data_IF_680456709997
#
_entry.id   IF_680456709997
#
_cell.length_a   1.000
_cell.length_b   1.000
_cell.length_c   1.000
_cell.angle_alpha   90.00
_cell.angle_beta   90.00
_cell.angle_gamma   90.00
#
_symmetry.space_group_name_H-M   'P 1'
#
loop_
_entity.id
_entity.type
_entity.pdbx_description
1 polymer ?
#
# COMPACT_ATOMS: atom_id res chain seq x y z
N UNK A 1 23.44 53.92 14.14
CA UNK A 1 22.23 53.50 15.45
C UNK A 1 21.09 52.58 14.64
N UNK A 2 21.14 51.55 13.71
CA UNK A 2 19.99 51.05 13.69
C UNK A 2 20.61 49.91 13.59
N UNK A 3 19.95 48.51 14.33
CA UNK A 3 20.31 47.18 14.87
C UNK A 3 20.12 46.16 13.63
N UNK A 4 21.26 45.53 13.63
CA UNK A 4 21.46 44.60 12.77
C UNK A 4 20.56 43.57 13.79
N UNK A 5 19.37 42.74 13.21
CA UNK A 5 18.30 41.93 13.83
C UNK A 5 19.36 40.67 13.77
N UNK A 6 19.48 39.75 14.90
CA UNK A 6 20.06 38.33 15.55
C UNK A 6 19.52 37.67 14.28
N UNK A 7 20.69 36.90 13.83
CA UNK A 7 20.37 35.44 12.83
C UNK A 7 20.36 34.46 14.38
N UNK A 8 18.65 33.92 14.40
CA UNK A 8 18.65 32.76 15.42
C UNK A 8 19.17 31.55 14.47
N UNK A 9 20.80 31.24 14.88
CA UNK A 9 20.98 29.87 14.71
C UNK A 9 20.17 29.03 15.68
N UNK A 10 19.05 28.13 14.74
CA UNK A 10 18.78 27.37 15.80
C UNK A 10 19.79 25.62 16.03
N UNK A 11 20.10 25.70 17.21
CA UNK A 11 21.56 25.19 17.94
C UNK A 11 20.93 23.49 17.81
N UNK A 12 20.97 22.41 16.62
CA UNK A 12 21.20 21.33 16.59
C UNK A 12 21.76 20.70 18.01
N UNK A 13 21.23 20.67 19.05
CA UNK A 13 21.44 19.80 20.54
C UNK A 13 21.33 18.75 20.17
N UNK A 14 22.59 18.50 20.86
CA UNK A 14 23.17 16.90 20.65
C UNK A 14 22.86 16.38 21.79
N UNK A 15 21.38 15.77 21.47
CA UNK A 15 20.70 14.47 22.44
C UNK A 15 21.86 13.44 22.92
N UNK A 16 22.37 13.26 24.07
CA UNK A 16 23.39 11.95 24.45
C UNK A 16 22.56 10.68 25.08
N UNK A 17 22.59 10.10 24.37
CA UNK A 17 21.63 8.94 25.35
C UNK A 17 22.91 8.04 25.85
N UNK A 18 22.49 7.19 26.81
CA UNK A 18 23.18 6.25 27.48
C UNK A 18 23.07 4.97 26.70
N UNK A 19 23.94 3.49 26.63
CA UNK A 19 24.11 2.57 25.45
C UNK A 19 22.79 1.69 26.24
N UNK A 20 22.22 1.82 27.40
CA UNK A 20 21.34 1.30 27.97
C UNK A 20 19.92 1.69 27.51
N UNK A 21 19.92 3.15 27.27
CA UNK A 21 18.63 3.68 26.55
C UNK A 21 18.28 3.43 25.01
N UNK A 22 19.85 3.23 24.33
CA UNK A 22 19.89 3.01 23.12
C UNK A 22 19.51 1.57 22.51
N UNK A 23 19.51 0.54 23.78
CA UNK A 23 19.27 -0.65 23.26
C UNK A 23 17.39 -0.73 23.50
N UNK A 24 17.59 -0.47 24.63
CA UNK A 24 15.65 -0.22 24.89
C UNK A 24 14.78 0.24 23.82
N UNK A 25 15.67 1.66 23.15
CA UNK A 25 15.11 2.05 22.10
C UNK A 25 14.84 1.36 21.07
N UNK A 26 16.15 0.62 20.52
CA UNK A 26 16.05 -0.20 19.51
C UNK A 26 15.42 -1.50 19.27
N UNK A 27 15.03 -2.04 20.70
CA UNK A 27 14.63 -3.39 20.85
C UNK A 27 13.13 -3.12 20.91
N UNK A 28 12.45 -2.04 21.35
CA UNK A 28 10.94 -1.34 21.53
C UNK A 28 10.83 -1.46 19.65
N UNK A 29 11.18 -0.69 19.28
CA UNK A 29 11.59 -0.38 17.55
C UNK A 29 11.62 -1.36 17.14
N UNK A 30 12.22 -2.24 17.13
CA UNK A 30 12.14 -3.77 16.43
C UNK A 30 10.71 -4.37 16.80
N UNK A 31 10.22 -4.55 17.99
CA UNK A 31 9.07 -4.78 18.67
C UNK A 31 7.74 -4.33 17.70
N UNK A 32 8.03 -3.51 17.87
CA UNK A 32 6.94 -2.27 16.95
C UNK A 32 6.66 -2.83 15.68
N UNK A 33 8.24 -2.93 14.45
CA UNK A 33 8.42 -3.34 13.10
C UNK A 33 7.87 -4.75 13.47
N UNK A 34 7.97 -5.67 14.10
CA UNK A 34 7.71 -7.15 14.20
C UNK A 34 6.14 -7.24 14.51
N UNK A 35 5.19 -6.40 14.85
CA UNK A 35 4.13 -6.35 14.92
C UNK A 35 3.00 -6.20 13.42
N UNK A 36 3.71 -5.00 12.71
CA UNK A 36 3.32 -5.21 11.26
C UNK A 36 3.60 -6.21 10.73
N UNK A 37 5.15 -6.88 10.33
CA UNK A 37 5.19 -8.37 9.87
C UNK A 37 4.45 -9.46 10.07
N UNK A 38 4.08 -9.54 11.54
CA UNK A 38 2.46 -10.54 11.75
C UNK A 38 1.41 -10.30 11.17
N UNK A 39 1.04 -8.96 10.82
CA UNK A 39 0.21 -8.20 10.47
C UNK A 39 -0.02 -8.95 9.31
N UNK A 40 1.02 -8.48 8.37
CA UNK A 40 1.48 -8.99 7.17
C UNK A 40 1.20 -10.29 6.25
N UNK A 41 1.90 -10.88 7.45
CA UNK A 41 1.53 -12.35 7.04
C UNK A 41 0.16 -13.22 7.47
N UNK A 42 -0.26 -12.40 7.88
CA UNK A 42 -2.39 -12.80 8.17
C UNK A 42 -2.65 -12.44 7.19
N UNK A 43 -2.54 -11.35 6.54
CA UNK A 43 -2.76 -11.76 5.35
C UNK A 43 -1.84 -11.70 3.74
N UNK A 44 -1.23 -12.14 3.83
CA UNK A 44 -0.66 -12.85 3.09
C UNK A 44 -1.37 -14.67 2.43
N UNK A 45 -1.38 -15.12 4.05
CA UNK A 45 -2.05 -16.80 4.32
C UNK A 45 -3.45 -16.22 3.55
N UNK A 46 -4.10 -15.44 3.88
CA UNK A 46 -5.53 -15.12 3.72
C UNK A 46 -5.70 -15.03 1.66
N UNK A 47 -4.52 -14.47 1.36
CA UNK A 47 -4.33 -14.25 -0.12
C UNK A 47 -3.96 -15.27 -0.48
N UNK A 48 -3.03 -16.17 0.16
CA UNK A 48 -2.81 -17.59 -0.43
C UNK A 48 -3.90 -18.74 -0.62
N UNK A 49 -4.72 -18.43 0.34
CA UNK A 49 -5.82 -19.59 0.68
C UNK A 49 -6.90 -19.37 -0.57
N UNK A 50 -6.78 -17.96 -0.90
CA UNK A 50 -7.84 -17.20 -1.73
C UNK A 50 -7.17 -17.93 -3.56
N UNK A 51 -6.30 -18.26 -3.53
CA UNK A 51 -5.09 -18.42 -4.71
C UNK A 51 -5.32 -19.88 -4.95
N UNK A 52 -5.21 -20.73 -3.74
CA UNK A 52 -4.58 -21.95 -3.92
C UNK A 52 -6.54 -22.47 -4.15
N UNK A 53 -7.96 -22.21 -3.69
CA UNK A 53 -8.92 -22.10 -3.68
C UNK A 53 -9.28 -21.86 -5.34
N UNK A 54 -8.91 -20.84 -5.85
CA UNK A 54 -9.10 -20.66 -7.14
C UNK A 54 -8.44 -21.26 -7.84
N UNK A 55 -7.50 -22.03 -7.64
CA UNK A 55 -6.36 -22.93 -8.61
C UNK A 55 -7.51 -23.96 -8.61
N UNK A 56 -7.78 -24.65 -7.95
CA UNK A 56 -8.74 -26.11 -7.39
C UNK A 56 -10.30 -25.88 -7.71
N UNK A 57 -10.71 -24.78 -7.75
CA UNK A 57 -12.45 -24.77 -7.98
C UNK A 57 -12.86 -24.49 -9.39
N UNK A 58 -12.23 -23.22 -9.97
CA UNK A 58 -12.03 -22.59 -11.15
C UNK A 58 -11.27 -22.90 -12.43
N UNK A 59 -11.61 -22.68 -13.67
CA UNK A 59 -10.54 -22.58 -14.79
C UNK A 59 -9.63 -21.90 -14.93
N UNK A 60 -9.97 -21.14 -13.86
CA UNK A 60 -8.95 -19.44 -14.25
C UNK A 60 -8.22 -18.73 -12.68
N UNK A 61 -7.24 -18.57 -12.48
CA UNK A 61 -6.57 -17.86 -11.50
C UNK A 61 -6.47 -16.48 -11.54
N UNK A 62 -7.66 -15.78 -10.83
CA UNK A 62 -7.13 -14.38 -10.43
C UNK A 62 -6.19 -13.75 -9.93
N UNK A 63 -5.40 -14.00 -9.33
CA UNK A 63 -3.67 -13.85 -8.43
C UNK A 63 -2.97 -14.34 -9.74
N UNK A 64 -1.90 -13.14 -10.40
CA UNK A 64 -0.72 -13.80 -10.85
C UNK A 64 0.12 -13.89 -9.83
N UNK A 65 0.41 -12.52 -9.10
CA UNK A 65 1.41 -12.87 -8.03
C UNK A 65 0.92 -11.59 -6.58
N UNK A 66 1.86 -12.57 -5.29
CA UNK A 66 1.45 -11.46 -4.27
C UNK A 66 3.19 -10.97 -4.13
N UNK A 67 3.33 -9.91 -3.57
CA UNK A 67 4.67 -9.48 -3.03
C UNK A 67 4.47 -8.45 -1.57
N UNK A 68 4.90 -8.58 -0.54
CA UNK A 68 4.72 -7.86 0.38
C UNK A 68 6.16 -7.38 1.40
N UNK A 69 5.99 -6.60 2.21
CA UNK A 69 7.01 -5.22 2.37
C UNK A 69 6.69 -4.87 3.69
N UNK A 70 7.57 -5.02 4.51
CA UNK A 70 7.70 -4.31 5.93
C UNK A 70 8.51 -2.51 5.58
N UNK A 71 7.96 -1.37 5.79
CA UNK A 71 8.86 -0.15 5.14
C UNK A 71 9.90 -0.55 6.14
N UNK A 72 11.08 0.15 5.36
CA UNK A 72 12.30 0.17 6.51
C UNK A 72 12.27 1.24 7.28
N UNK A 73 12.87 1.15 8.45
CA UNK A 73 12.96 2.06 9.12
C UNK A 73 13.75 3.29 9.11
N UNK A 74 14.48 3.87 8.47
CA UNK A 74 15.35 4.95 7.46
C UNK A 74 13.49 5.82 6.57
N UNK A 75 13.00 4.81 6.03
CA UNK A 75 11.88 5.40 4.91
C UNK A 75 10.52 5.64 6.20
N UNK A 76 10.56 4.90 7.46
CA UNK A 76 9.51 5.21 8.04
C UNK A 76 9.51 6.34 9.14
N UNK A 77 11.17 6.59 9.11
CA UNK A 77 11.21 7.74 10.24
C UNK A 77 11.34 9.41 8.93
N UNK A 78 12.42 8.84 7.85
CA UNK A 78 11.90 9.83 6.71
C UNK A 78 10.21 10.47 6.72
N UNK A 79 9.11 9.50 6.67
CA UNK A 79 7.54 9.64 6.63
C UNK A 79 7.11 10.36 7.44
N UNK A 80 7.46 10.13 8.68
CA UNK A 80 7.05 10.35 10.29
C UNK A 80 7.81 12.25 10.32
N UNK A 81 8.85 12.23 9.96
CA UNK A 81 9.25 13.69 9.72
C UNK A 81 8.81 14.46 8.82
N UNK A 82 8.34 13.93 7.36
CA UNK A 82 7.67 14.91 6.16
C UNK A 82 6.06 14.99 6.60
N UNK A 83 5.50 14.28 7.87
CA UNK A 83 3.92 14.38 7.81
C UNK A 83 4.04 15.26 9.21
N UNK A 84 5.15 15.58 9.96
CA UNK A 84 5.29 16.17 11.12
C UNK A 84 4.52 15.53 12.51
N UNK A 85 4.58 13.97 12.43
CA UNK A 85 4.26 13.23 13.22
C UNK A 85 4.58 13.08 14.94
N UNK A 86 4.37 13.00 15.84
CA UNK A 86 5.16 12.95 16.97
C UNK A 86 5.81 11.48 16.73
N UNK A 87 7.17 11.73 17.39
CA UNK A 87 8.16 10.26 17.30
C UNK A 87 7.55 9.40 18.30
N UNK A 88 6.67 9.20 19.12
CA UNK A 88 6.15 7.98 19.39
C UNK A 88 5.30 6.96 18.75
N UNK A 89 5.53 5.62 19.54
CA UNK A 89 4.90 4.70 18.52
C UNK A 89 3.20 4.38 17.95
N UNK A 90 2.26 5.28 19.39
CA UNK A 90 1.00 5.82 19.42
C UNK A 90 0.63 6.41 18.19
N UNK A 91 0.99 7.90 18.05
CA UNK A 91 1.26 8.51 17.21
C UNK A 91 1.45 7.81 15.66
N UNK A 92 2.60 7.34 15.60
CA UNK A 92 2.58 6.91 14.19
C UNK A 92 1.96 5.64 13.74
N UNK A 93 1.35 4.92 14.86
CA UNK A 93 0.36 3.89 14.34
C UNK A 93 -1.23 4.47 13.68
N UNK A 94 -1.21 5.72 14.80
CA UNK A 94 -2.64 6.44 14.23
C UNK A 94 -2.67 6.96 13.05
N UNK A 95 -1.39 7.64 12.32
CA UNK A 95 -1.47 8.18 11.06
C UNK A 95 -0.36 7.59 9.97
N UNK A 96 0.03 6.76 10.46
CA UNK A 96 1.15 5.70 8.85
C UNK A 96 0.61 4.42 9.38
N UNK A 97 -0.30 4.28 7.93
CA UNK A 97 -1.31 3.22 7.89
C UNK A 97 -0.61 2.05 6.73
N UNK A 98 0.75 2.71 5.84
CA UNK A 98 1.35 2.02 4.77
C UNK A 98 2.76 1.29 5.50
N UNK A 99 2.77 0.90 7.06
CA UNK A 99 3.99 0.41 7.42
C UNK A 99 4.04 -1.20 6.90
N UNK A 100 3.06 -2.26 6.98
CA UNK A 100 2.90 -2.91 6.18
C UNK A 100 2.04 -2.83 5.05
N UNK A 101 2.64 -3.53 3.96
CA UNK A 101 2.20 -3.22 2.20
C UNK A 101 2.32 -4.70 1.77
N UNK A 102 1.28 -4.66 1.37
CA UNK A 102 1.06 -6.33 0.17
C UNK A 102 0.59 -5.50 -0.80
N UNK A 103 0.94 -5.86 -2.28
CA UNK A 103 0.76 -6.32 -3.40
C UNK A 103 -0.10 -7.14 -3.86
N UNK A 104 -0.95 -7.12 -4.76
CA UNK A 104 -1.40 -8.55 -5.02
C UNK A 104 -1.97 -7.91 -6.93
N UNK A 105 -0.81 -8.64 -7.50
CA UNK A 105 -1.08 -8.37 -8.81
C UNK A 105 -2.18 -9.50 -9.57
N UNK A 106 -3.17 -9.02 -9.85
CA UNK A 106 -4.38 -9.78 -11.03
C UNK A 106 -4.26 -9.79 -12.30
N UNK A 107 -4.64 -10.92 -13.47
CA UNK A 107 -4.67 -10.42 -14.23
C UNK A 107 -5.64 -9.66 -15.17
N UNK A 108 -7.04 -9.25 -14.59
CA UNK A 108 -7.20 -8.26 -14.89
C UNK A 108 -8.22 -7.04 -13.67
N UNK A 109 -8.71 -5.97 -14.49
CA UNK A 109 -9.22 -5.22 -13.57
C UNK A 109 -10.49 -6.01 -12.30
N UNK A 110 -11.46 -6.42 -13.04
CA UNK A 110 -12.83 -7.08 -12.63
C UNK A 110 -11.92 -8.31 -11.49
N UNK A 111 -10.90 -8.83 -11.53
CA UNK A 111 -9.95 -9.86 -10.72
C UNK A 111 -9.84 -8.83 -9.84
N UNK A 112 -9.67 -7.68 -9.38
CA UNK A 112 -8.54 -6.67 -8.57
C UNK A 112 -10.17 -6.41 -7.33
N UNK A 113 -11.34 -6.26 -8.68
CA UNK A 113 -12.28 -5.73 -7.59
C UNK A 113 -12.84 -7.03 -6.55
N UNK A 114 -12.69 -8.17 -7.44
CA UNK A 114 -13.51 -9.84 -6.88
C UNK A 114 -12.51 -9.71 -5.72
N UNK A 115 -11.02 -9.98 -5.59
CA UNK A 115 -10.28 -10.16 -4.80
C UNK A 115 -10.30 -9.36 -3.40
N UNK A 116 -11.19 -8.18 -3.68
CA UNK A 116 -10.77 -6.93 -2.71
C UNK A 116 -12.26 -7.66 -1.91
N UNK A 117 -13.45 -7.80 -2.97
CA UNK A 117 -14.83 -8.18 -2.09
C UNK A 117 -14.22 -9.39 -1.11
N UNK A 118 -13.76 -10.46 -1.43
CA UNK A 118 -13.58 -11.49 -1.04
C UNK A 118 -12.85 -11.32 -0.11
N UNK A 119 -11.94 -10.58 0.22
CA UNK A 119 -10.76 -10.44 1.09
C UNK A 119 -11.54 -9.75 2.15
N UNK A 120 -12.06 -8.65 1.56
CA UNK A 120 -13.01 -7.47 3.01
C UNK A 120 -14.17 -8.29 3.37
N UNK A 121 -14.92 -9.45 2.91
CA UNK A 121 -15.97 -10.27 3.55
C UNK A 121 -15.44 -10.73 4.78
N UNK A 122 -14.18 -11.13 4.38
CA UNK A 122 -13.60 -12.24 5.93
C UNK A 122 -14.20 -11.63 6.99
N UNK A 123 -14.58 -12.01 8.15
CA UNK A 123 -15.07 -11.98 9.09
C UNK A 123 -14.53 -11.06 10.07
N UNK A 124 -12.98 -11.20 10.34
CA UNK A 124 -11.36 -10.71 11.01
C UNK A 124 -11.17 -9.53 10.52
N UNK A 125 -11.60 -9.38 8.95
CA UNK A 125 -11.13 -8.26 8.56
C UNK A 125 -11.67 -6.91 8.60
N UNK A 126 -11.06 -5.90 9.30
CA UNK A 126 -11.90 -4.53 9.06
C UNK A 126 -11.12 -3.51 8.32
N UNK A 127 -12.27 -2.98 7.08
CA UNK A 127 -11.57 -1.81 6.22
C UNK A 127 -11.84 -0.49 6.45
N UNK A 128 -10.50 -0.08 6.92
CA UNK A 128 -10.08 1.58 7.57
C UNK A 128 -10.42 2.20 6.43
N UNK A 129 -9.99 2.70 5.20
CA UNK A 129 -10.34 2.90 4.05
C UNK A 129 -10.06 2.38 2.73
N UNK A 130 -10.64 3.03 1.82
CA UNK A 130 -10.49 2.57 0.41
C UNK A 130 -10.08 3.76 -0.54
N UNK A 131 -8.88 3.38 -1.47
CA UNK A 131 -8.47 4.81 -2.37
C UNK A 131 -8.68 3.91 -3.95
N UNK A 132 -9.86 4.70 -5.11
CA UNK A 132 -10.00 3.50 -5.95
C UNK A 132 -9.33 4.71 -7.00
N UNK A 133 -7.74 4.48 -6.99
CA UNK A 133 -7.37 4.66 -8.70
C UNK A 133 -7.79 4.34 -10.10
N UNK A 134 -8.15 3.45 -9.73
CA UNK A 134 -8.43 2.63 -10.78
C UNK A 134 -9.60 3.74 -11.57
N UNK A 135 -10.94 3.60 -10.97
CA UNK A 135 -12.03 4.47 -11.18
C UNK A 135 -11.77 6.06 -11.11
N UNK A 136 -11.35 6.60 -10.41
CA UNK A 136 -9.97 7.81 -10.23
C UNK A 136 -9.12 7.74 -10.54
N UNK A 137 -7.66 7.72 -11.45
CA UNK A 137 -6.68 7.38 -12.12
C UNK A 137 -6.33 8.95 -11.27
N UNK A 138 -4.41 9.00 -10.82
CA UNK A 138 -4.09 10.28 -10.69
C UNK A 138 -3.88 11.12 -12.11
N UNK A 139 -3.02 11.91 -11.71
CA UNK A 139 -3.31 13.16 -12.80
C UNK A 139 -1.58 12.41 -13.76
N UNK A 140 -0.77 11.78 -12.92
CA UNK A 140 0.14 11.10 -13.48
C UNK A 140 -0.10 10.19 -14.51
N UNK A 141 -1.55 8.89 -14.55
CA UNK A 141 -1.95 7.86 -15.33
C UNK A 141 -1.83 6.70 -14.32
N UNK A 142 -1.43 6.88 -12.83
CA UNK A 142 -1.04 6.03 -12.03
C UNK A 142 -2.56 5.64 -11.49
N UNK A 143 -3.18 4.31 -11.68
CA UNK A 143 -3.84 3.84 -11.22
C UNK A 143 -3.58 2.25 -10.48
N UNK A 144 -4.49 1.96 -9.14
CA UNK A 144 -3.87 0.69 -8.68
C UNK A 144 -5.53 1.14 -7.36
N UNK A 145 -6.20 0.12 -7.07
CA UNK A 145 -6.96 0.17 -5.87
C UNK A 145 -6.34 -0.21 -4.45
N UNK A 146 -6.09 0.86 -3.64
CA UNK A 146 -5.76 0.78 -2.49
C UNK A 146 -6.48 0.84 -0.96
N UNK A 147 -6.31 -0.32 -0.46
CA UNK A 147 -6.91 -0.63 0.36
C UNK A 147 -6.35 -0.87 2.20
N UNK A 148 -6.68 0.18 3.23
CA UNK A 148 -6.11 0.00 4.55
C UNK A 148 -7.34 -0.86 4.95
N UNK A 149 -6.97 -2.34 5.33
CA UNK A 149 -7.44 -3.38 6.01
C UNK A 149 -7.01 -3.10 7.29
N UNK A 150 -7.42 -3.25 8.52
CA UNK A 150 -7.16 -4.02 9.88
C UNK A 150 -7.42 -5.16 10.01
N UNK A 151 -5.99 -5.85 10.70
CA UNK A 151 -6.14 -7.38 10.84
C UNK A 151 -5.56 -7.88 12.11
N UNK A 152 -6.48 -8.63 13.29
CA UNK A 152 -6.00 -8.96 14.12
C UNK A 152 -4.54 -9.86 14.13
N UNK A 153 -3.91 -9.39 15.34
CA UNK A 153 -2.79 -10.29 15.44
C UNK A 153 -2.61 -10.65 17.08
N UNK A 154 -1.87 -11.93 17.47
CA UNK A 154 -2.39 -12.74 18.35
C UNK A 154 -0.99 -12.90 19.15
N UNK A 155 -0.31 -12.04 19.83
CA UNK A 155 0.46 -12.21 20.33
C UNK A 155 0.97 -12.68 21.88
N UNK A 156 1.61 -13.25 22.44
CA UNK A 156 1.88 -13.82 23.60
C UNK A 156 1.13 -12.68 25.16
N UNK A 157 1.65 -11.45 24.71
CA UNK A 157 0.43 -9.94 25.06
C UNK A 157 -0.63 -9.60 25.01
N UNK A 158 -1.26 -9.99 24.42
CA UNK A 158 -2.71 -10.40 24.09
C UNK A 158 -2.80 -9.92 22.39
N UNK A 159 -4.12 -9.79 21.91
CA UNK A 159 -4.10 -9.17 20.40
C UNK A 159 -4.26 -7.93 20.52
N UNK A 160 -3.30 -7.66 19.13
CA UNK A 160 -3.41 -6.22 19.03
C UNK A 160 -3.93 -6.39 17.52
N UNK A 161 -4.66 -4.91 16.79
CA UNK A 161 -4.97 -5.02 15.67
C UNK A 161 -4.55 -3.48 14.90
N UNK A 162 -3.68 -4.70 13.53
CA UNK A 162 -2.56 -4.46 12.92
C UNK A 162 -3.22 -3.53 11.29
N UNK A 163 -2.77 -2.48 10.96
CA UNK A 163 -3.13 -1.98 9.85
C UNK A 163 -2.14 -2.45 8.20
N UNK A 164 -2.54 -3.08 7.54
CA UNK A 164 -2.13 -3.47 6.61
C UNK A 164 -2.98 -2.74 5.09
N UNK A 165 -1.44 -2.07 4.54
CA UNK A 165 -2.04 -1.83 2.84
C UNK A 165 -2.07 -2.88 1.85
N UNK A 166 -3.28 -3.07 1.18
CA UNK A 166 -3.29 -3.96 0.18
C UNK A 166 -3.43 -3.39 -1.02
N UNK A 167 -2.61 -3.35 -2.15
CA UNK A 167 -3.35 -2.67 -3.48
C UNK A 167 -3.38 -3.80 -4.48
N UNK A 168 -4.55 -3.91 -4.92
CA UNK A 168 -4.83 -4.49 -6.22
C UNK A 168 -4.51 -4.19 -7.53
N UNK A 169 -3.55 -4.37 -8.14
CA UNK A 169 -3.26 -3.96 -10.00
C UNK A 169 -3.47 -5.36 -10.47
N UNK A 170 -3.78 -4.58 -12.07
CA UNK A 170 -3.40 -5.69 -13.15
C UNK A 170 -1.95 -5.66 -13.27
N UNK A 171 -1.44 -6.50 -14.08
CA UNK A 171 -0.21 -6.73 -14.81
C UNK A 171 0.76 -5.26 -15.10
N UNK A 172 -0.52 -4.71 -16.14
CA UNK A 172 0.19 -3.56 -17.10
C UNK A 172 0.12 -2.27 -15.75
N UNK A 173 -0.58 -2.53 -14.82
CA UNK A 173 -0.79 -1.71 -13.61
C UNK A 173 0.36 -1.52 -12.69
N UNK A 174 1.00 -2.54 -12.56
CA UNK A 174 1.97 -2.93 -11.74
C UNK A 174 3.73 -2.62 -12.73
N UNK A 175 3.65 -3.01 -13.55
CA UNK A 175 4.51 -2.74 -14.85
C UNK A 175 4.78 -1.36 -14.51
N UNK A 176 3.91 -0.17 -14.90
CA UNK A 176 4.12 1.09 -15.02
C UNK A 176 4.65 1.95 -14.33
N UNK A 177 3.89 1.33 -12.80
CA UNK A 177 4.04 2.04 -11.54
C UNK A 177 5.39 2.13 -11.24
N UNK A 178 5.82 0.52 -11.25
CA UNK A 178 7.29 0.13 -10.98
C UNK A 178 8.26 0.58 -11.56
N UNK A 179 7.94 1.11 -13.01
CA UNK A 179 8.95 2.02 -13.92
C UNK A 179 8.94 3.40 -13.07
N UNK A 180 7.45 3.69 -13.00
CA UNK A 180 7.51 5.32 -12.28
C UNK A 180 8.25 5.70 -11.32
N UNK A 181 8.09 4.77 -10.08
CA UNK A 181 8.42 4.98 -8.98
C UNK A 181 9.88 5.00 -9.35
N UNK A 182 10.71 4.09 -10.04
CA UNK A 182 12.44 3.73 -10.16
C UNK A 182 12.95 5.21 -10.68
N UNK A 183 11.87 6.17 -12.21
CA UNK A 183 12.42 6.92 -12.28
C UNK A 183 12.34 7.89 -11.58
N UNK A 184 11.40 8.26 -10.92
CA UNK A 184 11.30 9.28 -9.75
C UNK A 184 12.03 9.33 -8.22
N UNK A 185 12.66 8.09 -8.14
CA UNK A 185 13.31 7.93 -6.77
C UNK A 185 15.17 8.16 -7.26
N UNK A 186 15.16 7.77 -8.38
CA UNK A 186 16.57 7.49 -8.80
C UNK A 186 17.10 9.53 -9.61
N UNK A 187 15.92 10.26 -9.87
CA UNK A 187 16.02 11.69 -10.26
C UNK A 187 15.62 12.38 -9.70
N UNK A 188 15.21 12.31 -8.22
CA UNK A 188 15.31 13.06 -7.20
C UNK A 188 14.10 14.37 -7.28
N UNK A 189 13.12 13.85 -7.98
CA UNK A 189 12.14 14.33 -8.45
C UNK A 189 11.83 15.55 -9.68
N UNK A 190 13.32 15.73 -10.35
CA UNK A 190 13.74 16.17 -11.26
C UNK A 190 13.70 15.71 -12.52
N UNK A 191 12.62 15.15 -13.04
CA UNK A 191 11.89 14.82 -14.26
C UNK A 191 11.56 15.79 -15.27
N UNK A 192 12.11 15.89 -16.55
CA UNK A 192 11.73 16.89 -17.37
C UNK A 192 10.09 16.23 -17.66
N UNK A 193 9.21 17.84 -17.81
CA UNK A 193 8.46 17.61 -18.15
C UNK A 193 7.74 16.90 -19.42
N UNK A 194 8.69 16.54 -20.55
CA UNK A 194 8.18 15.87 -21.51
C UNK A 194 8.56 13.89 -21.35
N UNK A 195 9.43 14.52 -20.36
CA UNK A 195 9.37 12.66 -19.82
C UNK A 195 8.34 12.25 -18.74
N UNK A 196 7.35 13.26 -18.36
CA UNK A 196 6.41 13.04 -17.69
C UNK A 196 5.30 13.03 -18.31
N UNK A 197 4.95 13.51 -19.37
CA UNK A 197 4.49 13.20 -20.63
C UNK A 197 4.12 11.95 -21.26
N UNK A 198 5.06 11.46 -21.60
CA UNK A 198 5.47 10.39 -22.54
C UNK A 198 5.30 8.87 -20.82
N UNK A 199 5.76 8.82 -20.03
CA UNK A 199 4.98 7.76 -18.46
C UNK A 199 3.42 8.32 -19.13
N UNK A 200 3.11 9.38 -18.79
CA UNK A 200 1.06 9.54 -18.94
C UNK A 200 0.65 8.39 -20.27
N UNK A 201 1.41 8.98 -21.14
CA UNK A 201 0.97 8.35 -22.35
C UNK A 201 1.03 6.82 -22.73
N UNK A 202 2.29 6.30 -22.02
CA UNK A 202 2.59 5.13 -21.65
C UNK A 202 1.27 4.33 -20.95
N UNK A 203 0.94 5.03 -19.80
CA UNK A 203 -0.03 4.83 -18.69
C UNK A 203 -1.26 4.16 -19.31
N UNK A 204 -1.71 5.44 -20.05
CA UNK A 204 -3.26 5.52 -21.08
C UNK A 204 -3.00 4.26 -21.76
N UNK A 205 -1.59 3.98 -22.00
CA UNK A 205 -1.37 2.55 -23.27
C UNK A 205 -1.59 1.66 -22.87
N UNK A 206 -1.06 1.37 -21.62
CA UNK A 206 -1.12 0.08 -20.67
C UNK A 206 -2.90 0.20 -20.35
N UNK A 207 -3.52 0.99 -20.31
CA UNK A 207 -5.08 1.11 -19.68
C UNK A 207 -5.84 0.51 -21.07
N UNK A 208 -5.70 0.90 -22.14
CA UNK A 208 -6.21 0.33 -23.39
C UNK A 208 -6.16 -1.31 -23.93
N UNK A 209 -4.73 -1.75 -23.52
CA UNK A 209 -3.82 -2.99 -23.67
C UNK A 209 -4.89 -3.68 -22.42
N UNK A 210 -5.03 -3.22 -20.88
CA UNK A 210 -5.81 -4.34 -20.03
C UNK A 210 -7.61 -4.75 -20.17
N UNK A 211 -7.68 -3.16 -21.03
CA UNK A 211 -9.24 -2.98 -21.45
C UNK A 211 -9.74 -3.95 -22.38
N UNK A 212 -8.38 -3.82 -23.12
CA UNK A 212 -8.76 -5.10 -24.42
C UNK A 212 -8.42 -6.13 -24.21
N UNK A 213 -7.76 -6.79 -23.33
CA UNK A 213 -7.57 -8.10 -23.25
C UNK A 213 -8.57 -8.29 -22.31
N UNK A 214 -9.06 -7.82 -21.42
CA UNK A 214 -10.25 -8.21 -20.19
C UNK A 214 -11.59 -8.55 -21.56
N UNK A 215 -11.79 -7.85 -22.45
CA UNK A 215 -12.99 -7.74 -23.46
C UNK A 215 -12.46 -9.29 -24.03
N UNK A 216 -11.79 -9.24 -24.74
CA UNK A 216 -11.31 -10.54 -25.15
C UNK A 216 -11.70 -11.84 -24.27
N UNK A 217 -11.21 -11.82 -23.14
CA UNK A 217 -11.09 -13.00 -21.95
C UNK A 217 -12.38 -13.49 -22.04
N UNK A 218 -13.42 -11.82 -21.79
CA UNK A 218 -15.02 -12.47 -21.63
C UNK A 218 -15.44 -12.59 -22.78
N UNK A 219 -15.58 -12.81 -24.18
CA UNK A 219 -15.76 -13.18 -25.05
C UNK A 219 -15.32 -14.62 -25.10
N UNK A 220 -13.98 -14.85 -24.78
CA UNK A 220 -14.06 -16.20 -24.93
C UNK A 220 -14.31 -17.36 -23.95
N UNK A 221 -14.49 -16.72 -22.71
CA UNK A 221 -15.14 -17.78 -21.21
C UNK A 221 -16.21 -17.25 -21.08
N UNK A 222 -17.21 -16.36 -21.25
CA UNK A 222 -18.36 -15.69 -20.72
C UNK A 222 -18.51 -14.82 -19.87
N UNK A 223 -19.42 -14.41 -19.66
CA UNK A 223 -19.06 -13.14 -18.50
C UNK A 223 -18.61 -13.88 -17.34
N UNK A 224 -18.22 -13.71 -16.34
CA UNK A 224 -17.54 -14.39 -14.82
C UNK A 224 -18.91 -13.97 -14.18
N UNK A 225 -19.22 -14.88 -13.56
CA UNK A 225 -21.07 -14.62 -12.81
C UNK A 225 -20.65 -13.93 -11.80
N UNK A 226 -21.64 -12.86 -11.88
CA UNK A 226 -22.04 -11.45 -10.91
C UNK A 226 -21.24 -10.11 -11.07
N UNK A 227 -21.44 -9.27 -11.73
CA UNK A 227 -20.75 -7.70 -11.86
C UNK A 227 -20.15 -7.41 -10.33
N UNK A 228 -18.99 -7.22 -10.01
CA UNK A 228 -18.37 -6.81 -8.75
C UNK A 228 -19.11 -5.50 -8.50
N UNK A 229 -19.54 -5.13 -7.25
CA UNK A 229 -20.11 -4.13 -6.66
C UNK A 229 -19.25 -3.26 -6.27
N UNK A 230 -19.35 -1.80 -6.52
CA UNK A 230 -18.56 -1.14 -6.33
C UNK A 230 -17.97 -0.65 -4.76
N UNK A 231 -17.27 -0.70 -4.84
CA UNK A 231 -16.14 -0.76 -2.95
C UNK A 231 -17.66 0.78 -2.08
N UNK A 232 -18.55 0.21 -1.98
CA UNK A 232 -19.06 1.36 -1.01
C UNK A 232 -17.80 1.77 0.15
N UNK A 233 -18.52 3.30 -0.29
CA UNK A 233 -17.34 4.32 0.41
C UNK A 233 -17.26 4.33 2.25
N UNK A 234 -16.75 3.82 2.93
CA UNK A 234 -17.20 3.64 4.66
C UNK A 234 -17.53 4.55 5.20
N UNK A 235 -18.47 4.40 6.03
CA UNK A 235 -19.45 5.40 6.97
C UNK A 235 -18.45 6.46 7.43
N UNK A 236 -18.18 7.52 7.08
CA UNK A 236 -16.74 8.23 8.15
C UNK A 236 -17.71 8.43 9.22
N UNK A 237 -17.09 7.57 10.06
CA UNK A 237 -16.85 7.77 11.80
C UNK A 237 -16.87 9.36 11.79
N UNK A 238 -17.78 10.20 12.53
CA UNK A 238 -17.97 11.10 13.04
C UNK A 238 -17.62 11.22 14.42
#
# INVERSE_FOLDING_TARGET
MVDSAGILHQSDESVTFSPGELRTLRDAFQRFLLEYQFGLREVETKLAILREEFQLTHDYNPIEHVTSRVKSPDSLVEKVGRKGIETDFESIRAHITDIAGVRVTCSFIHDAYRLFDLLTQQDDIRVLQVKDYIAEPKPNGYKSLHVIVEVPVFLSTGRIAVPVEVQFRTIAMDFWASLEHKIYYKYDSLVPAELLGELKAAADTAAELDAKMERLHRELHGSPDSAPRKPAKPALLA
#
